data_IF_423098913530
#
_entry.id   IF_423098913530
#
_cell.length_a   1.000
_cell.length_b   1.000
_cell.length_c   1.000
_cell.angle_alpha   90.00
_cell.angle_beta   90.00
_cell.angle_gamma   90.00
#
_symmetry.space_group_name_H-M   'P 1'
#
loop_
_entity.id
_entity.type
_entity.pdbx_description
1 polymer ?
#
# COMPACT_ATOMS: atom_id res chain seq x y z
N UNK A 1 -22.46 -14.39 0.53
CA UNK A 1 -21.52 -13.45 0.53
C UNK A 1 -20.80 -13.06 -0.64
N UNK A 2 -20.67 -11.82 -0.63
CA UNK A 2 -19.82 -11.04 -1.45
C UNK A 2 -18.70 -10.92 -0.60
N UNK A 3 -17.46 -10.87 -1.19
CA UNK A 3 -16.06 -11.39 -0.75
C UNK A 3 -15.58 -9.52 -0.46
N UNK A 4 -15.29 -9.23 0.75
CA UNK A 4 -15.10 -7.94 1.01
C UNK A 4 -13.20 -7.97 1.64
N UNK A 5 -12.33 -6.86 0.98
CA UNK A 5 -10.98 -6.60 1.53
C UNK A 5 -10.82 -5.13 2.09
N UNK A 6 -9.87 -5.07 2.66
CA UNK A 6 -9.33 -3.78 3.13
C UNK A 6 -8.19 -3.68 2.36
N UNK A 7 -7.72 -2.69 1.45
CA UNK A 7 -6.05 -2.71 0.61
C UNK A 7 -5.80 -1.40 1.43
N UNK A 8 -4.79 -1.55 2.27
CA UNK A 8 -3.59 -0.49 2.37
C UNK A 8 -3.39 0.32 1.49
N UNK A 9 -3.05 1.81 0.63
CA UNK A 9 -3.19 2.26 -0.55
C UNK A 9 -2.79 3.24 -0.05
N UNK A 10 -1.45 3.84 -0.72
CA UNK A 10 -0.22 4.56 -1.49
C UNK A 10 -0.87 5.28 -2.62
N UNK A 11 -0.94 4.64 -3.34
CA UNK A 11 -0.74 4.87 -5.33
C UNK A 11 0.31 5.26 -5.79
N UNK A 12 1.59 4.63 -4.60
CA UNK A 12 2.64 3.92 -5.36
C UNK A 12 3.03 2.30 -6.76
N UNK A 13 3.41 2.31 -7.33
CA UNK A 13 3.61 0.92 -8.11
C UNK A 13 2.89 -0.16 -7.11
N UNK A 14 3.39 -0.42 -6.42
CA UNK A 14 3.49 -1.70 -5.45
C UNK A 14 1.93 -1.94 -4.88
N UNK A 15 1.62 -0.60 -4.51
CA UNK A 15 -0.24 -0.82 -4.09
C UNK A 15 -1.06 -0.98 -4.77
N UNK A 16 -0.33 0.01 -6.29
CA UNK A 16 -1.57 -0.13 -6.96
C UNK A 16 -1.31 -1.67 -8.02
N UNK A 17 -0.17 -2.07 -8.14
CA UNK A 17 -0.21 -4.19 -8.44
C UNK A 17 -0.92 -4.46 -7.75
N UNK A 18 -1.21 -4.93 -6.42
CA UNK A 18 -1.90 -5.09 -5.70
C UNK A 18 -3.48 -4.28 -5.68
N UNK A 19 -3.89 -3.28 -5.92
CA UNK A 19 -5.27 -2.87 -6.22
C UNK A 19 -5.81 -4.17 -7.11
N UNK A 20 -4.98 -4.18 -8.41
CA UNK A 20 -5.53 -5.27 -9.54
C UNK A 20 -5.48 -6.55 -8.81
N UNK A 21 -4.66 -7.09 -8.02
CA UNK A 21 -4.85 -8.25 -7.29
C UNK A 21 -5.75 -7.93 -6.54
N UNK A 22 -6.67 -7.34 -5.74
CA UNK A 22 -7.69 -7.31 -5.26
C UNK A 22 -9.10 -7.26 -6.17
N UNK A 23 -8.75 -6.49 -6.86
CA UNK A 23 -10.04 -6.37 -7.95
C UNK A 23 -10.41 -7.66 -8.90
N UNK A 24 -9.42 -8.21 -8.81
CA UNK A 24 -9.48 -9.98 -9.86
C UNK A 24 -10.33 -11.15 -7.89
N UNK A 25 -10.12 -10.53 -7.17
CA UNK A 25 -10.05 -11.68 -6.09
C UNK A 25 -11.48 -11.42 -5.51
N UNK A 26 -11.77 -9.88 -5.35
CA UNK A 26 -12.58 -9.53 -4.60
C UNK A 26 -13.63 -8.72 -5.13
N UNK A 27 -14.97 -8.72 -4.54
CA UNK A 27 -16.44 -7.98 -4.68
C UNK A 27 -16.70 -6.55 -4.25
N UNK A 28 -15.82 -6.41 -3.53
CA UNK A 28 -15.91 -5.08 -2.81
C UNK A 28 -14.51 -4.44 -1.83
N UNK A 29 -14.03 -3.42 -2.50
CA UNK A 29 -12.74 -3.61 -1.73
C UNK A 29 -12.65 -1.86 -1.00
N UNK A 30 -12.65 -1.64 0.15
CA UNK A 30 -12.32 -0.32 0.83
C UNK A 30 -10.90 -0.11 0.76
N UNK A 31 -10.32 1.37 -0.20
CA UNK A 31 -8.95 1.54 0.35
C UNK A 31 -8.86 2.72 1.26
N UNK A 32 -7.59 2.24 1.79
CA UNK A 32 -7.10 3.03 2.85
C UNK A 32 -6.06 3.90 2.82
N UNK A 33 -6.02 4.83 2.58
CA UNK A 33 -4.80 5.45 2.41
C UNK A 33 -4.47 6.79 3.56
N UNK A 34 -2.93 6.67 3.85
CA UNK A 34 -2.66 7.34 5.31
C UNK A 34 -1.74 8.84 5.08
N UNK A 35 -2.54 9.78 5.60
CA UNK A 35 -1.02 11.27 5.66
C UNK A 35 -0.99 11.42 6.86
N UNK A 36 0.35 10.97 7.03
CA UNK A 36 1.69 11.01 8.23
C UNK A 36 2.50 12.15 8.42
N UNK A 37 2.15 12.90 7.47
CA UNK A 37 2.73 14.01 7.14
C UNK A 37 4.30 13.91 6.36
N UNK A 38 3.94 13.53 5.56
CA UNK A 38 4.86 12.82 4.39
C UNK A 38 5.31 13.99 3.10
N UNK A 39 6.25 14.14 2.87
CA UNK A 39 6.93 15.51 2.29
C UNK A 39 6.05 15.34 1.32
N UNK A 40 5.50 14.74 0.34
CA UNK A 40 5.03 14.25 -1.14
C UNK A 40 3.94 13.75 -0.79
N UNK A 41 2.67 14.55 -0.61
CA UNK A 41 1.84 14.63 -0.77
C UNK A 41 0.77 14.30 -1.89
N UNK A 42 1.21 13.87 -3.22
CA UNK A 42 1.02 13.75 -4.31
C UNK A 42 0.88 12.21 -4.94
N UNK A 43 1.16 11.45 -3.92
CA UNK A 43 0.69 10.08 -4.04
C UNK A 43 -0.89 10.38 -3.53
N UNK A 44 -1.27 11.03 -2.49
CA UNK A 44 -3.01 10.75 -2.85
C UNK A 44 -3.83 11.40 -3.58
N UNK A 45 -3.40 12.25 -4.27
CA UNK A 45 -3.77 12.66 -5.42
C UNK A 45 -3.78 12.07 -6.78
N UNK A 46 -2.64 11.00 -6.80
CA UNK A 46 -2.54 10.22 -7.61
C UNK A 46 -3.28 8.59 -7.66
N UNK A 47 -3.75 8.56 -6.32
CA UNK A 47 -4.63 7.28 -6.47
C UNK A 47 -5.98 7.18 -6.68
N UNK A 48 -6.53 8.74 -6.64
CA UNK A 48 -7.92 9.18 -7.40
C UNK A 48 -7.89 8.92 -8.91
N UNK A 49 -6.32 9.11 -9.44
CA UNK A 49 -6.61 9.39 -11.45
C UNK A 49 -6.22 7.78 -11.35
N UNK A 50 -5.60 6.88 -10.76
CA UNK A 50 -5.35 5.64 -10.68
C UNK A 50 -6.71 4.99 -11.02
N UNK A 51 -7.36 5.09 -9.96
CA UNK A 51 -8.64 4.41 -9.86
C UNK A 51 -9.93 4.75 -11.23
N UNK A 52 -9.67 6.39 -11.65
CA UNK A 52 -10.26 6.77 -12.19
C UNK A 52 -10.20 5.98 -13.84
N UNK A 53 -9.00 6.00 -13.99
CA UNK A 53 -8.26 5.14 -15.15
C UNK A 53 -8.52 3.91 -15.56
N UNK A 54 -8.51 3.34 -14.18
CA UNK A 54 -8.85 1.39 -13.89
C UNK A 54 -10.42 1.48 -14.41
N UNK A 55 -11.15 2.16 -13.53
CA UNK A 55 -12.86 2.03 -13.81
C UNK A 55 -12.82 2.33 -15.28
N UNK A 56 -11.98 3.26 -15.99
CA UNK A 56 -12.32 3.96 -17.59
C UNK A 56 -12.18 2.49 -18.64
N UNK A 57 -10.75 1.56 -18.24
CA UNK A 57 -10.36 0.66 -19.07
C UNK A 57 -10.96 -0.57 -18.58
N UNK A 58 -11.13 -0.68 -17.71
CA UNK A 58 -12.06 -2.28 -17.20
C UNK A 58 -12.85 -2.33 -16.57
N UNK A 59 -13.86 -2.28 -17.26
CA UNK A 59 -15.10 -1.67 -16.98
C UNK A 59 -16.08 -3.28 -15.75
N UNK A 60 -15.67 -4.67 -15.87
CA UNK A 60 -15.46 -5.58 -15.06
C UNK A 60 -15.06 -5.05 -13.57
N UNK A 61 -14.28 -3.92 -13.54
CA UNK A 61 -13.56 -3.47 -11.84
C UNK A 61 -14.63 -2.46 -11.57
N UNK A 62 -15.74 -1.96 -12.23
CA UNK A 62 -16.71 -0.88 -12.10
C UNK A 62 -17.60 -1.17 -10.55
N UNK A 63 -17.55 -0.13 -9.68
CA UNK A 63 -18.21 -0.38 -8.62
C UNK A 63 -17.63 -1.45 -7.38
N UNK A 64 -16.66 -1.98 -7.90
CA UNK A 64 -15.80 -2.81 -6.70
C UNK A 64 -15.30 -1.77 -5.42
N UNK A 65 -15.02 -0.79 -5.89
CA UNK A 65 -13.84 0.15 -5.27
C UNK A 65 -15.36 1.18 -4.69
N UNK A 66 -15.48 0.55 -3.23
CA UNK A 66 -16.72 1.15 -2.47
C UNK A 66 -16.22 2.43 -2.00
N UNK A 67 -15.27 2.84 -1.19
CA UNK A 67 -14.69 3.89 -0.50
C UNK A 67 -13.59 3.64 -0.88
N UNK A 68 -12.58 5.38 -0.61
CA UNK A 68 -11.62 5.95 -0.68
C UNK A 68 -11.56 6.38 0.67
N UNK A 69 -10.91 6.08 1.79
CA UNK A 69 -10.58 6.85 3.01
C UNK A 69 -8.85 7.12 2.93
N UNK A 70 -8.88 8.57 3.37
CA UNK A 70 -7.89 9.30 3.68
C UNK A 70 -7.78 9.31 5.57
N UNK A 71 -6.79 8.56 5.97
CA UNK A 71 -6.93 8.41 7.79
C UNK A 71 -5.32 9.39 8.21
N UNK A 72 -5.80 10.60 8.53
CA UNK A 72 -5.15 11.77 8.61
C UNK A 72 -4.35 11.15 10.49
N UNK A 73 -2.70 10.60 10.43
CA UNK A 73 -1.87 10.58 11.24
C UNK A 73 -1.40 11.79 11.97
N UNK A 74 -1.84 12.67 12.90
CA UNK A 74 -0.95 13.71 13.64
C UNK A 74 0.23 13.65 14.15
N UNK A 75 1.03 14.09 14.10
CA UNK A 75 2.39 14.03 15.02
C UNK A 75 2.89 12.83 14.80
N UNK A 76 2.70 11.53 13.66
CA UNK A 76 3.96 10.81 13.27
C UNK A 76 5.52 11.09 13.42
N UNK A 77 5.19 12.21 12.29
CA UNK A 77 6.48 13.44 12.05
C UNK A 77 7.15 13.55 12.34
N UNK A 78 6.41 13.99 14.07
CA UNK A 78 7.25 14.85 15.13
C UNK A 78 7.71 13.96 15.86
N UNK A 79 7.48 12.39 16.35
CA UNK A 79 7.79 11.42 17.25
C UNK A 79 9.27 10.63 16.58
N UNK A 80 9.19 10.69 15.28
CA UNK A 80 9.99 9.66 14.57
C UNK A 80 11.13 10.69 13.48
N UNK A 81 12.18 10.21 13.72
CA UNK A 81 13.38 11.24 12.69
C UNK A 81 13.39 10.21 11.36
N UNK A 82 12.51 10.86 10.65
CA UNK A 82 13.20 10.19 9.01
C UNK A 82 13.24 10.97 8.24
N UNK A 83 14.04 11.30 7.19
CA UNK A 83 14.29 11.79 6.08
C UNK A 83 13.11 11.92 4.56
N UNK A 84 11.94 10.83 5.17
CA UNK A 84 10.57 10.81 4.78
C UNK A 84 9.71 11.87 5.30
N UNK A 85 9.55 12.52 6.72
CA UNK A 85 9.29 12.94 7.30
C UNK A 85 9.67 14.45 7.95
N UNK A 86 11.00 15.10 7.40
CA UNK A 86 11.92 15.89 7.44
C UNK A 86 12.91 16.25 6.38
N UNK A 87 13.24 17.51 6.33
CA UNK A 87 14.69 17.84 5.66
C UNK A 87 15.73 17.44 5.97
N UNK A 88 15.91 15.99 6.17
CA UNK A 88 16.87 15.37 6.20
C UNK A 88 17.69 14.70 4.94
N UNK A 89 18.79 14.74 4.28
CA UNK A 89 19.34 14.18 3.42
C UNK A 89 18.90 12.33 3.17
N UNK A 90 18.68 11.77 2.13
CA UNK A 90 18.41 10.66 2.41
C UNK A 90 20.07 10.06 1.91
N UNK A 91 20.21 9.16 3.28
CA UNK A 91 20.97 8.27 3.31
C UNK A 91 20.56 6.90 3.08
N UNK A 92 21.41 5.81 2.04
CA UNK A 92 20.96 4.90 2.23
C UNK A 92 22.30 3.80 2.53
N UNK A 93 23.23 4.02 2.88
CA UNK A 93 24.65 3.68 3.38
C UNK A 93 24.14 2.54 4.34
N UNK A 94 23.52 2.87 5.14
CA UNK A 94 23.57 2.24 6.97
C UNK A 94 22.14 0.73 6.24
N UNK A 95 22.72 -0.16 6.86
CA UNK A 95 21.55 -1.72 7.05
C UNK A 95 20.21 -1.35 7.37
N UNK A 96 19.65 0.00 7.88
CA UNK A 96 18.66 0.56 7.67
C UNK A 96 18.50 1.92 7.25
N UNK A 97 18.02 1.89 6.12
CA UNK A 97 18.36 3.32 5.54
C UNK A 97 17.48 4.35 6.07
N UNK A 98 17.16 6.17 6.52
CA UNK A 98 17.27 6.52 6.81
C UNK A 98 15.71 7.38 6.74
N UNK A 99 15.20 6.55 5.26
CA UNK A 99 14.00 7.11 5.07
C UNK A 99 12.40 5.99 6.19
N UNK A 100 13.53 4.95 6.63
CA UNK A 100 12.67 4.11 8.06
C UNK A 100 11.63 5.02 8.49
N UNK A 101 10.79 4.83 8.83
CA UNK A 101 9.91 5.65 9.76
C UNK A 101 9.71 4.29 11.02
N UNK A 102 9.83 4.35 11.60
CA UNK A 102 10.08 3.20 12.76
C UNK A 102 8.51 2.89 13.40
N UNK A 103 7.85 1.73 13.23
CA UNK A 103 6.39 1.72 13.35
C UNK A 103 5.34 2.07 12.61
N UNK A 104 5.60 2.47 11.61
CA UNK A 104 4.41 3.14 10.48
C UNK A 104 3.99 2.08 9.92
N UNK A 105 4.11 1.13 9.31
CA UNK A 105 3.56 0.10 8.45
C UNK A 105 2.76 -1.13 10.14
N UNK A 106 3.43 -0.85 10.84
CA UNK A 106 3.12 -1.63 12.31
C UNK A 106 1.37 -0.39 12.98
N UNK A 107 1.32 0.62 12.31
CA UNK A 107 0.58 1.54 13.02
C UNK A 107 -0.65 1.60 11.65
N UNK A 108 0.10 1.64 10.56
CA UNK A 108 -1.30 1.57 9.36
C UNK A 108 -2.37 -0.10 9.45
N UNK A 109 -1.54 -1.10 9.44
CA UNK A 109 -2.07 -2.71 9.96
C UNK A 109 -2.83 -2.54 11.31
N UNK A 110 -2.88 -1.88 12.21
CA UNK A 110 -3.67 -1.19 13.03
C UNK A 110 -4.93 -0.57 13.32
N UNK A 111 -4.49 0.62 12.31
CA UNK A 111 -5.89 0.95 11.75
C UNK A 111 -6.61 0.51 11.27
N UNK A 112 -5.85 -0.40 10.28
CA UNK A 112 -7.09 -1.04 8.96
C UNK A 112 -7.62 -2.18 9.66
N UNK A 113 -7.36 -2.67 10.68
CA UNK A 113 -7.60 -3.90 11.23
C UNK A 113 -8.61 -3.05 12.42
N UNK A 114 -8.72 -2.01 12.87
CA UNK A 114 -9.35 -1.29 13.66
C UNK A 114 -11.00 -0.65 12.52
N UNK A 115 -10.67 -0.29 11.71
CA UNK A 115 -11.63 0.15 10.44
C UNK A 115 -12.70 -1.35 9.72
N UNK A 116 -11.96 -2.67 9.70
CA UNK A 116 -11.89 -3.40 9.15
C UNK A 116 -12.84 -4.18 10.55
N UNK A 117 -12.92 -3.82 11.34
CA UNK A 117 -13.38 -4.37 12.48
C UNK A 117 -14.67 -3.91 12.39
N UNK A 118 -14.51 -2.67 12.77
CA UNK A 118 -16.46 -1.86 12.23
C UNK A 118 -17.38 -2.54 11.04
N UNK A 119 -16.19 -2.46 9.95
CA UNK A 119 -17.01 -3.09 8.86
C UNK A 119 -17.77 -4.60 8.80
N UNK A 120 -16.86 -5.54 9.14
CA UNK A 120 -17.29 -6.93 9.84
C UNK A 120 -16.10 -7.73 8.61
N UNK A 121 -15.23 -6.60 8.33
CA UNK A 121 -14.41 -7.37 6.90
C UNK A 121 -13.51 -8.10 7.77
N UNK A 122 -12.60 -9.19 7.51
CA UNK A 122 -11.53 -9.76 8.00
C UNK A 122 -9.96 -10.14 6.88
N UNK A 123 -10.56 -9.20 5.55
CA UNK A 123 -9.47 -9.34 4.43
C UNK A 123 -8.67 -8.32 4.63
N UNK A 124 -7.07 -8.02 4.81
CA UNK A 124 -6.38 -6.65 4.83
C UNK A 124 -5.16 -6.62 4.06
N UNK A 125 -5.05 -6.25 2.97
CA UNK A 125 -4.21 -6.37 1.68
C UNK A 125 -3.18 -5.30 1.79
N UNK A 126 -1.68 -5.48 1.68
CA UNK A 126 -1.05 -4.54 1.60
C UNK A 126 -0.12 -4.52 0.45
N UNK A 127 0.61 -3.72 -0.30
CA UNK A 127 1.85 -4.34 -1.17
C UNK A 127 3.29 -3.97 -0.07
N UNK A 128 3.30 -4.74 1.09
CA UNK A 128 4.41 -4.28 1.43
C UNK A 128 5.16 -6.53 0.55
N UNK A 129 6.57 -5.88 1.18
CA UNK A 129 7.49 -6.94 0.16
C UNK A 129 8.92 -6.38 1.13
N UNK A 130 9.09 -7.86 1.41
CA UNK A 130 10.85 -8.09 2.14
C UNK A 130 11.78 -8.19 1.42
N UNK A 131 11.74 -8.45 -0.30
CA UNK A 131 12.72 -8.40 -1.22
C UNK A 131 13.12 -6.82 -1.74
N UNK A 132 12.37 -5.82 -0.96
CA UNK A 132 12.41 -4.62 -1.97
C UNK A 132 14.16 -3.95 -0.95
N UNK A 133 14.36 -3.45 -2.23
CA UNK A 133 15.70 -2.24 -1.67
C UNK A 133 15.73 -2.04 -0.54
N UNK A 134 14.91 -1.01 -0.10
CA UNK A 134 15.00 -0.37 1.23
C UNK A 134 14.69 -1.57 2.64
N UNK A 135 14.97 -2.59 2.49
CA UNK A 135 15.00 -3.84 3.78
C UNK A 135 14.07 -3.26 5.04
N UNK A 136 12.89 -2.80 4.61
CA UNK A 136 12.23 -1.80 6.26
C UNK A 136 12.42 -3.40 7.17
N UNK A 137 12.28 -3.53 8.24
CA UNK A 137 11.75 -4.65 9.40
C UNK A 137 10.33 -4.81 9.37
N UNK A 138 9.64 -3.64 8.94
CA UNK A 138 8.40 -3.74 9.54
C UNK A 138 7.35 -4.25 7.95
N UNK A 139 8.11 -4.54 7.55
CA UNK A 139 8.00 -5.28 5.32
C UNK A 139 8.11 -6.31 6.25
N UNK A 140 9.10 -7.45 6.63
CA UNK A 140 9.20 -8.47 6.79
C UNK A 140 8.24 -9.27 7.46
N UNK A 141 7.92 -10.87 6.36
CA UNK A 141 7.19 -11.62 6.68
C UNK A 141 6.86 -12.47 7.84
N UNK A 142 8.09 -12.48 8.50
CA UNK A 142 8.21 -12.51 9.97
C UNK A 142 7.17 -11.81 11.01
N UNK A 143 7.57 -10.15 10.46
CA UNK A 143 7.34 -9.18 11.37
C UNK A 143 5.33 -9.13 11.29
N UNK A 144 5.12 -9.04 9.74
CA UNK A 144 3.82 -8.77 9.40
C UNK A 144 2.91 -9.98 9.85
N UNK A 145 3.18 -11.29 9.98
CA UNK A 145 2.64 -12.90 10.90
C UNK A 145 2.66 -12.37 12.45
N UNK A 146 3.39 -12.34 12.87
CA UNK A 146 3.78 -11.63 14.45
C UNK A 146 2.68 -10.62 14.63
N UNK A 147 2.89 -9.64 13.69
CA UNK A 147 1.31 -8.51 14.22
C UNK A 147 -0.11 -9.24 13.78
N UNK A 148 -0.02 -9.92 13.28
CA UNK A 148 -1.71 -10.36 12.69
C UNK A 148 -1.76 -11.66 13.52
N UNK A 149 -0.87 -12.20 14.07
CA UNK A 149 -1.31 -12.73 15.46
C UNK A 149 -1.34 -11.95 16.54
N UNK A 150 -1.17 -10.89 17.14
CA UNK A 150 -1.17 -9.40 18.03
C UNK A 150 -2.85 -9.01 18.22
N UNK A 151 -3.29 -8.28 16.49
CA UNK A 151 -3.86 -8.43 16.29
C UNK A 151 -5.05 -8.84 16.42
N UNK A 152 -5.23 -10.55 16.04
CA UNK A 152 -5.88 -11.14 16.17
C UNK A 152 -6.48 -11.41 17.39
N UNK A 153 -5.30 -11.48 18.32
CA UNK A 153 -5.52 -11.91 19.50
C UNK A 153 -5.68 -10.44 20.81
N UNK A 154 -5.81 -9.61 20.41
CA UNK A 154 -5.98 -8.15 21.38
C UNK A 154 -7.69 -7.59 20.67
N UNK A 155 -8.11 -8.41 19.16
CA UNK A 155 -9.55 -7.69 18.59
C UNK A 155 -10.39 -8.65 19.10
N UNK A 156 -9.59 -10.22 19.25
CA UNK A 156 -10.60 -11.66 19.61
C UNK A 156 -11.64 -11.51 17.58
N UNK A 157 -10.52 -11.31 17.04
CA UNK A 157 -11.28 -11.74 15.39
C UNK A 157 -9.79 -12.41 14.76
N UNK A 158 -10.47 -12.23 13.57
CA UNK A 158 -9.77 -13.55 12.24
C UNK A 158 -9.55 -12.66 11.67
N UNK A 159 -8.97 -11.80 11.32
CA UNK A 159 -8.40 -11.12 10.11
C UNK A 159 -7.18 -12.29 9.37
N UNK A 160 -7.02 -11.60 8.02
CA UNK A 160 -6.29 -12.44 7.26
C UNK A 160 -5.74 -11.57 6.59
N UNK A 161 -4.03 -11.43 6.80
CA UNK A 161 -3.83 -10.11 6.23
C UNK A 161 -2.50 -10.91 5.10
N UNK A 162 -2.98 -10.24 3.79
CA UNK A 162 -2.85 -10.77 2.52
C UNK A 162 -1.42 -9.50 2.01
N UNK A 163 -0.09 -10.16 1.50
CA UNK A 163 0.86 -9.95 1.35
C UNK A 163 1.24 -10.18 -0.16
N UNK A 164 0.65 -10.26 -1.19
CA UNK A 164 0.68 -11.17 -2.85
C UNK A 164 2.47 -10.50 -2.82
N UNK A 165 2.99 -9.74 -2.62
CA UNK A 165 4.64 -9.07 -3.51
C UNK A 165 5.31 -9.76 -2.16
N UNK A 166 4.83 -10.15 -1.27
CA UNK A 166 6.15 -10.81 -0.10
C UNK A 166 7.26 -11.04 -0.25
N UNK A 167 7.76 -12.00 -1.69
CA UNK A 167 8.13 -12.48 -2.19
C UNK A 167 9.08 -12.22 -3.48
N UNK A 168 8.33 -11.37 -4.16
CA UNK A 168 8.30 -10.75 -5.80
C UNK A 168 9.56 -9.96 -5.74
N UNK A 169 9.85 -10.03 -6.56
CA UNK A 169 11.05 -8.83 -7.08
C UNK A 169 10.49 -7.94 -7.70
N UNK A 170 11.38 -6.66 -7.92
CA UNK A 170 10.25 -5.62 -8.99
C UNK A 170 10.41 -6.17 -10.26
N UNK A 171 11.11 -7.17 -10.84
CA UNK A 171 10.96 -7.95 -12.05
C UNK A 171 9.37 -8.61 -11.75
N UNK A 172 9.77 -9.29 -11.02
CA UNK A 172 8.52 -10.45 -10.76
C UNK A 172 6.57 -9.62 -10.42
N UNK A 173 7.15 -8.57 -9.62
CA UNK A 173 5.79 -7.38 -9.50
C UNK A 173 5.47 -6.69 -10.88
N UNK A 174 6.28 -6.68 -12.12
CA UNK A 174 5.66 -5.80 -13.33
C UNK A 174 4.97 -6.86 -14.44
N UNK A 175 5.61 -8.05 -13.97
CA UNK A 175 5.01 -9.46 -14.41
C UNK A 175 4.19 -9.48 -13.83
N UNK A 176 3.95 -9.64 -12.65
CA UNK A 176 2.20 -9.97 -12.01
C UNK A 176 0.87 -8.80 -12.81
N UNK A 177 1.62 -7.17 -12.76
CA UNK A 177 1.05 -6.45 -13.13
C UNK A 177 0.52 -6.78 -14.33
N UNK A 178 1.05 -7.43 -15.52
CA UNK A 178 1.24 -7.78 -17.08
C UNK A 178 0.11 -8.61 -16.62
N UNK A 179 0.31 -9.74 -16.11
CA UNK A 179 -0.87 -10.66 -15.62
C UNK A 179 -2.22 -10.12 -14.99
N UNK A 180 -2.12 -9.58 -14.46
CA UNK A 180 -3.54 -8.47 -13.75
C UNK A 180 -4.53 -7.76 -15.05
N UNK A 181 -3.64 -7.26 -15.66
CA UNK A 181 -4.57 -6.34 -16.82
C UNK A 181 -3.81 -6.06 -18.24
N UNK A 182 -2.48 -7.07 -18.62
CA UNK A 182 -2.32 -6.50 -19.64
C UNK A 182 -1.20 -5.37 -20.09
N UNK A 183 -0.54 -4.87 -21.04
CA UNK A 183 0.02 -3.72 -20.96
C UNK A 183 -0.99 -2.30 -20.85
N UNK A 184 -2.07 -2.24 -20.63
CA UNK A 184 -2.95 -1.50 -20.23
C UNK A 184 -3.09 -1.05 -18.97
N UNK A 185 -2.99 -2.36 -18.09
CA UNK A 185 -2.96 -2.00 -16.49
C UNK A 185 -1.47 -1.58 -16.28
N UNK A 186 -0.44 -2.08 -16.87
CA UNK A 186 0.88 -1.77 -16.73
C UNK A 186 1.14 -0.70 -17.09
N UNK A 187 0.60 0.14 -18.51
CA UNK A 187 0.84 1.65 -18.70
C UNK A 187 -0.11 2.75 -17.73
N UNK A 188 -0.93 2.24 -17.20
CA UNK A 188 -1.48 2.75 -15.79
C UNK A 188 -0.73 2.89 -15.04
N UNK A 189 -0.16 1.58 -14.17
CA UNK A 189 1.13 1.71 -13.38
C UNK A 189 1.80 2.78 -13.60
N UNK A 190 2.96 2.64 -14.72
CA UNK A 190 3.80 3.78 -15.53
C UNK A 190 3.25 4.92 -15.06
N UNK A 191 2.15 5.09 -15.66
CA UNK A 191 2.22 6.97 -16.33
C UNK A 191 1.63 7.73 -14.77
N UNK A 192 0.48 7.00 -13.57
CA UNK A 192 -0.23 7.65 -12.74
C UNK A 192 0.60 7.54 -11.33
N UNK A 193 1.84 6.09 -11.37
CA UNK A 193 1.91 6.02 -10.15
C UNK A 193 3.17 6.65 -10.04
N UNK A 194 3.31 7.32 -8.32
CA UNK A 194 4.39 8.24 -7.71
C UNK A 194 5.55 7.23 -7.02
N UNK A 195 6.72 6.77 -7.71
CA UNK A 195 7.66 5.61 -6.76
C UNK A 195 8.76 6.55 -6.28
N UNK A 196 9.04 7.74 -6.82
CA UNK A 196 10.50 8.61 -6.47
C UNK A 196 10.24 9.02 -4.91
N UNK A 197 10.84 8.85 -4.04
CA UNK A 197 11.23 9.82 -2.64
C UNK A 197 11.46 11.24 -3.36
N UNK A 198 12.03 11.91 -4.04
CA UNK A 198 12.48 13.15 -4.40
C UNK A 198 11.44 13.86 -5.04
N UNK A 199 9.85 13.25 -5.07
CA UNK A 199 8.94 13.98 -6.10
C UNK A 199 8.98 14.53 -7.25
N UNK A 200 10.18 13.90 -7.42
CA UNK A 200 10.77 13.84 -9.46
C UNK A 200 9.90 13.24 -10.46
N UNK A 201 9.22 13.28 -11.11
CA UNK A 201 8.73 12.79 -12.62
C UNK A 201 10.10 12.70 -13.69
N UNK A 202 10.71 11.45 -13.20
CA UNK A 202 11.81 11.19 -14.61
C UNK A 202 10.47 10.90 -15.52
N UNK A 203 10.88 11.39 -16.63
CA UNK A 203 10.11 10.93 -17.82
C UNK A 203 10.88 9.54 -18.17
N UNK A 204 10.10 8.65 -17.94
CA UNK A 204 10.57 7.59 -18.80
C UNK A 204 10.62 7.91 -20.37
N UNK A 205 11.62 7.63 -21.13
CA UNK A 205 11.49 7.35 -22.72
C UNK A 205 10.56 7.05 -22.72
#
# INVERSE_FOLDING_TARGET
>A
MKKKAILLFSGGQDSTTVLGWCLKRFDQIDLLSFDYGQNHRIELTAGKKIIKEIEKNFKEFNNKIRKILIVKIKNLAHITSSSLTSNIKIDTTTSIPNTFVPGRNLLFYNLAASYAYTKKINDIVSGVCQTDYSGYPDCRDVTIKALNKAINLGMERKFLFHTPLMFLTKADTWKLSNTLGGEKFVNIVIKYTHTCYKGERKKLF
#
